data_IF_844027727302
#
_entry.id   IF_844027727302
#
_cell.length_a   1.000
_cell.length_b   1.000
_cell.length_c   1.000
_cell.angle_alpha   90.00
_cell.angle_beta   90.00
_cell.angle_gamma   90.00
#
_symmetry.space_group_name_H-M   'P 1'
#
loop_
_entity.id
_entity.type
_entity.pdbx_description
1 polymer ?
#
# COMPACT_ATOMS: atom_id res chain seq x y z
N UNK A 1 41.67 -45.03 25.68
CA UNK A 1 41.42 -43.75 25.71
C UNK A 1 40.80 -43.12 24.27
N UNK A 2 39.30 -43.79 24.47
CA UNK A 2 38.32 -43.88 23.36
C UNK A 2 36.94 -43.54 23.77
N UNK A 3 36.51 -43.16 24.58
CA UNK A 3 35.55 -43.56 25.62
C UNK A 3 34.97 -41.98 26.07
N UNK A 4 36.32 -40.77 26.27
CA UNK A 4 35.84 -39.41 26.71
C UNK A 4 35.25 -38.66 25.61
N UNK A 5 35.42 -38.80 24.70
CA UNK A 5 35.23 -37.61 23.72
C UNK A 5 33.12 -37.91 23.06
N UNK A 6 33.39 -38.97 23.46
CA UNK A 6 31.74 -39.18 23.08
C UNK A 6 30.41 -38.60 24.38
N UNK A 7 31.00 -38.74 25.13
CA UNK A 7 30.15 -37.61 26.32
C UNK A 7 30.34 -36.66 26.01
N UNK A 8 30.70 -35.56 25.31
CA UNK A 8 31.41 -34.49 25.43
C UNK A 8 30.47 -34.04 24.25
N UNK A 9 29.81 -34.58 23.36
CA UNK A 9 29.35 -34.40 22.15
C UNK A 9 27.92 -34.84 22.64
N UNK A 10 27.08 -35.42 23.80
CA UNK A 10 25.87 -35.59 24.24
C UNK A 10 25.40 -34.09 24.92
N UNK A 11 26.46 -33.72 25.43
CA UNK A 11 26.05 -31.90 26.18
C UNK A 11 26.07 -31.01 25.43
N UNK A 12 26.69 -30.97 24.21
CA UNK A 12 26.56 -29.91 23.51
C UNK A 12 24.88 -29.91 23.03
N UNK A 13 23.82 -29.29 23.63
CA UNK A 13 23.04 -27.84 23.46
C UNK A 13 22.08 -28.23 22.44
N UNK A 14 20.42 -28.84 22.88
CA UNK A 14 19.28 -28.44 21.89
C UNK A 14 19.99 -26.96 21.09
N UNK A 15 20.30 -26.99 20.67
CA UNK A 15 20.29 -25.49 19.62
C UNK A 15 19.11 -25.65 18.74
N UNK A 16 18.23 -24.80 19.12
CA UNK A 16 17.18 -24.40 18.65
C UNK A 16 17.36 -24.18 17.69
N UNK A 17 16.37 -25.22 16.97
CA UNK A 17 16.43 -24.92 14.80
C UNK A 17 16.61 -23.37 14.55
N UNK A 18 17.90 -22.75 14.09
CA UNK A 18 17.39 -21.73 13.66
C UNK A 18 16.18 -21.27 12.78
N UNK A 19 15.23 -22.21 12.64
CA UNK A 19 14.12 -22.06 11.69
C UNK A 19 13.05 -21.58 12.45
N UNK A 20 13.04 -22.66 13.49
CA UNK A 20 12.15 -22.27 14.91
C UNK A 20 12.73 -21.06 15.65
N UNK A 21 13.62 -20.47 15.99
CA UNK A 21 14.17 -19.24 16.38
C UNK A 21 13.57 -18.18 15.52
N UNK A 22 13.68 -18.19 14.35
CA UNK A 22 13.15 -17.15 13.69
C UNK A 22 12.10 -17.23 13.44
N UNK A 23 11.09 -18.29 13.33
CA UNK A 23 9.67 -18.46 13.05
C UNK A 23 9.55 -17.79 14.82
N UNK A 24 9.71 -18.11 16.11
CA UNK A 24 8.73 -17.52 17.37
C UNK A 24 9.60 -16.00 17.28
N UNK A 25 10.68 -15.25 16.74
CA UNK A 25 11.01 -14.18 16.75
C UNK A 25 10.19 -13.47 15.67
N UNK A 26 9.82 -13.97 14.55
CA UNK A 26 9.25 -13.03 13.76
C UNK A 26 7.65 -13.16 14.09
N UNK A 27 6.79 -13.99 14.52
CA UNK A 27 5.92 -14.25 15.51
C UNK A 27 5.77 -13.30 16.69
N UNK A 28 6.81 -13.25 17.50
CA UNK A 28 6.34 -12.11 18.64
C UNK A 28 6.58 -10.29 17.87
N UNK A 29 7.63 -10.83 16.78
CA UNK A 29 7.26 -9.34 16.05
C UNK A 29 6.33 -8.55 15.51
N UNK A 30 5.45 -9.99 14.50
CA UNK A 30 4.17 -9.20 13.99
C UNK A 30 3.53 -9.07 14.93
N UNK A 31 3.26 -9.76 15.93
CA UNK A 31 2.34 -10.05 17.13
C UNK A 31 2.17 -8.34 18.15
N UNK A 32 4.09 -7.96 18.38
CA UNK A 32 3.83 -6.60 18.88
C UNK A 32 3.47 -5.63 18.05
N UNK A 33 4.14 -5.84 16.79
CA UNK A 33 3.85 -5.00 15.71
C UNK A 33 1.89 -4.52 15.49
N UNK A 34 1.01 -5.52 15.40
CA UNK A 34 0.14 -5.84 15.46
C UNK A 34 -0.97 -5.28 16.75
N UNK A 35 -0.08 -5.52 17.85
CA UNK A 35 -0.74 -4.37 18.82
C UNK A 35 -0.72 -3.40 18.74
N UNK A 36 0.60 -2.84 18.42
CA UNK A 36 1.01 -1.31 18.37
C UNK A 36 0.20 -0.79 17.88
N UNK A 37 0.08 -1.26 16.27
CA UNK A 37 -1.02 -0.75 15.22
C UNK A 37 -2.27 -0.46 15.19
N UNK A 38 -2.89 -1.92 15.50
CA UNK A 38 -4.15 -2.16 15.31
C UNK A 38 -5.28 -2.41 16.73
N UNK A 39 -4.27 -2.47 17.54
CA UNK A 39 -4.79 -2.46 19.08
C UNK A 39 -5.59 -1.06 19.81
N UNK A 40 -5.28 0.08 19.21
CA UNK A 40 -6.01 1.04 19.29
C UNK A 40 -7.13 1.51 18.55
N UNK A 41 -7.79 0.29 17.37
CA UNK A 41 -8.83 0.44 16.57
C UNK A 41 -10.16 0.12 17.79
N UNK A 42 -11.47 0.81 16.91
CA UNK A 42 -12.57 0.62 17.62
C UNK A 42 -13.25 -0.77 18.21
N UNK A 43 -12.23 -1.40 17.21
CA UNK A 43 -12.83 -2.91 17.51
C UNK A 43 -11.78 -3.75 18.60
N UNK A 44 -11.13 -3.46 18.78
CA UNK A 44 -9.61 -4.07 19.92
C UNK A 44 -9.91 -3.38 20.77
N UNK A 45 -10.48 -2.45 21.25
CA UNK A 45 -9.90 -1.16 22.33
C UNK A 45 -10.11 -2.06 23.64
N UNK A 46 -11.45 -2.51 23.88
CA UNK A 46 -12.02 -3.17 24.74
C UNK A 46 -11.91 -4.29 25.52
N UNK A 47 -11.29 -5.21 24.27
CA UNK A 47 -10.75 -6.62 24.55
C UNK A 47 -9.59 -6.95 24.55
N UNK A 48 -8.93 -7.98 24.73
CA UNK A 48 -7.67 -8.77 25.09
C UNK A 48 -6.56 -8.01 24.29
N UNK A 49 -6.61 -7.52 23.23
CA UNK A 49 -5.33 -7.20 22.38
C UNK A 49 -5.56 -5.43 23.18
N UNK A 50 -6.92 -4.97 23.33
CA UNK A 50 -7.04 -3.49 23.69
C UNK A 50 -5.95 -3.45 25.19
N UNK A 51 -6.09 -4.70 25.68
CA UNK A 51 -5.75 -4.61 27.12
C UNK A 51 -4.15 -4.98 26.95
N UNK A 52 -3.95 -5.61 26.32
CA UNK A 52 -2.01 -6.41 26.03
C UNK A 52 -1.58 -4.85 25.30
N UNK A 53 -2.29 -4.51 24.68
CA UNK A 53 -1.61 -2.97 24.20
C UNK A 53 -1.75 -1.92 25.17
N UNK A 54 -2.46 -1.60 26.17
CA UNK A 54 -2.20 -0.73 27.23
C UNK A 54 -1.42 -1.17 28.16
N UNK A 55 -0.49 -2.77 28.28
CA UNK A 55 0.26 -2.75 29.18
C UNK A 55 1.34 -2.95 28.47
N UNK A 56 1.31 -3.12 27.15
CA UNK A 56 3.08 -2.73 26.54
C UNK A 56 2.92 -1.55 26.50
N UNK A 57 2.03 -0.27 26.14
CA UNK A 57 2.47 0.97 26.28
C UNK A 57 2.79 1.37 27.39
N UNK A 58 1.91 0.60 28.98
CA UNK A 58 2.46 1.33 29.92
C UNK A 58 3.67 1.14 30.35
N UNK A 59 4.32 0.11 30.14
CA UNK A 59 5.94 -0.58 29.80
C UNK A 59 6.49 0.68 29.53
N UNK A 60 6.39 0.75 28.16
CA UNK A 60 7.24 1.58 27.34
C UNK A 60 6.91 3.25 28.13
N UNK A 61 6.09 3.47 28.29
CA UNK A 61 5.48 5.25 29.46
C UNK A 61 6.66 4.94 30.61
N UNK A 62 6.74 3.88 30.98
CA UNK A 62 7.19 3.60 32.01
C UNK A 62 8.99 3.76 31.56
N UNK A 63 9.74 3.51 30.85
CA UNK A 63 10.73 3.13 29.94
C UNK A 63 11.15 4.47 29.38
N UNK A 64 10.26 5.11 29.23
CA UNK A 64 10.53 6.71 28.55
C UNK A 64 10.84 7.38 29.55
N UNK A 65 9.65 7.15 30.52
CA UNK A 65 9.64 7.94 32.05
C UNK A 65 11.33 7.79 32.49
N UNK A 66 11.78 6.51 32.31
CA UNK A 66 13.13 6.37 32.99
C UNK A 66 13.95 7.17 32.68
N UNK A 67 14.05 6.82 30.76
CA UNK A 67 14.94 7.11 29.74
C UNK A 67 15.37 8.73 29.81
N UNK A 68 13.78 9.77 29.90
CA UNK A 68 13.63 11.02 30.31
C UNK A 68 14.25 11.55 31.08
N UNK A 69 14.37 10.54 32.41
CA UNK A 69 15.36 11.41 33.78
C UNK A 69 16.33 10.88 33.69
N UNK A 70 17.27 9.81 32.65
CA UNK A 70 18.71 9.65 32.84
C UNK A 70 19.16 10.02 31.28
N UNK A 71 18.14 10.63 30.54
CA UNK A 71 19.03 11.62 29.46
C UNK A 71 18.90 12.98 29.52
N UNK A 72 19.82 13.13 29.29
CA UNK A 72 20.14 15.12 29.52
C UNK A 72 18.82 15.66 28.40
N UNK A 73 18.65 16.37 29.15
CA UNK A 73 17.35 17.48 28.28
C UNK A 73 17.61 17.76 27.08
N UNK A 74 18.62 18.03 26.76
CA UNK A 74 18.89 18.55 25.09
C UNK A 74 19.19 17.26 24.26
N UNK A 75 19.47 16.21 24.51
CA UNK A 75 19.17 15.08 24.13
C UNK A 75 17.78 14.79 23.10
N UNK A 76 17.31 14.60 24.61
CA UNK A 76 15.66 14.23 24.35
C UNK A 76 15.32 15.17 22.92
N UNK A 77 15.25 16.68 23.51
CA UNK A 77 14.59 17.93 22.33
C UNK A 77 15.69 17.50 21.14
N UNK A 78 16.85 17.15 20.90
CA UNK A 78 17.32 16.54 19.90
C UNK A 78 16.42 15.74 19.18
N UNK A 79 16.21 14.90 19.92
CA UNK A 79 15.75 13.77 19.15
C UNK A 79 13.84 13.47 18.94
N UNK A 80 13.39 14.64 19.47
CA UNK A 80 12.07 15.17 19.33
C UNK A 80 12.09 15.82 18.24
N UNK A 81 12.83 16.81 17.87
CA UNK A 81 12.80 18.00 16.68
C UNK A 81 13.60 17.22 15.76
N UNK A 82 14.30 15.68 15.79
CA UNK A 82 14.49 15.23 14.54
C UNK A 82 13.60 14.64 14.30
N UNK A 83 12.63 13.72 15.15
CA UNK A 83 11.42 12.86 14.53
C UNK A 83 10.52 13.67 14.02
N UNK A 84 10.51 14.95 14.58
CA UNK A 84 9.57 16.18 13.90
C UNK A 84 9.81 16.52 12.80
N UNK A 85 11.23 16.90 12.40
CA UNK A 85 11.30 16.82 10.83
C UNK A 85 11.21 15.49 10.52
N UNK A 86 11.50 14.67 10.69
CA UNK A 86 11.71 13.50 9.73
C UNK A 86 10.10 12.77 9.16
N UNK A 87 9.46 13.20 10.26
CA UNK A 87 7.79 12.33 10.28
C UNK A 87 6.93 13.08 9.80
N UNK A 88 7.07 14.59 10.72
CA UNK A 88 5.79 15.42 10.65
C UNK A 88 6.22 16.75 9.96
N UNK A 89 6.90 16.83 9.03
CA UNK A 89 7.57 17.97 8.11
C UNK A 89 7.91 17.58 7.01
N UNK A 90 8.20 18.37 5.78
CA UNK A 90 8.21 18.05 4.50
C UNK A 90 9.59 18.16 4.22
N UNK A 91 10.74 17.06 4.12
CA UNK A 91 12.04 16.32 4.04
C UNK A 91 12.23 15.66 2.99
N UNK A 92 13.48 15.67 2.43
CA UNK A 92 14.13 14.45 1.35
C UNK A 92 14.06 13.10 2.01
N UNK A 93 14.45 12.92 3.23
CA UNK A 93 15.03 11.89 4.19
C UNK A 93 14.37 10.31 3.55
N UNK A 94 13.53 10.83 3.35
CA UNK A 94 12.62 9.15 2.68
C UNK A 94 12.79 8.79 1.57
N UNK A 95 13.08 10.28 0.30
CA UNK A 95 13.53 9.71 -0.80
C UNK A 95 14.88 9.35 -0.79
N UNK A 96 15.67 9.65 -0.03
CA UNK A 96 17.03 9.55 -0.15
C UNK A 96 17.25 7.80 0.49
N UNK A 97 16.03 7.93 1.48
CA UNK A 97 16.17 6.44 1.97
C UNK A 97 15.71 5.36 0.62
N UNK A 98 14.72 5.88 -0.40
CA UNK A 98 14.61 5.16 -0.99
C UNK A 98 15.56 5.06 -1.87
N UNK A 99 15.61 5.86 -2.30
CA UNK A 99 17.15 5.82 -3.55
C UNK A 99 18.58 4.90 -2.99
N UNK A 100 19.02 4.48 -1.54
CA UNK A 100 19.30 3.94 -0.85
C UNK A 100 19.07 2.63 -0.84
N UNK A 101 17.85 2.16 -0.76
CA UNK A 101 17.12 0.93 -1.07
C UNK A 101 17.37 0.30 -2.27
N UNK A 102 16.50 1.38 -3.25
CA UNK A 102 17.30 1.52 -4.32
C UNK A 102 18.46 0.67 -5.34
N UNK A 103 19.73 1.60 -5.08
CA UNK A 103 21.17 1.04 -5.16
C UNK A 103 21.52 -0.04 -4.68
N UNK A 104 21.16 -0.52 -3.21
CA UNK A 104 21.78 -1.42 -2.37
C UNK A 104 20.82 -2.84 -2.77
N UNK A 105 19.72 -2.77 -3.04
CA UNK A 105 18.78 -3.90 -3.72
C UNK A 105 19.61 -4.27 -4.78
N UNK A 106 19.94 -3.13 -5.88
CA UNK A 106 20.67 -3.34 -7.12
C UNK A 106 21.70 -4.00 -7.04
N UNK A 107 22.46 -3.47 -6.14
CA UNK A 107 23.84 -4.06 -6.06
C UNK A 107 24.27 -5.41 -5.30
N UNK A 108 23.33 -5.63 -4.79
CA UNK A 108 23.36 -7.44 -4.18
C UNK A 108 22.51 -8.16 -5.82
N UNK A 109 21.77 -7.64 -5.87
CA UNK A 109 21.46 -8.28 -7.45
C UNK A 109 22.70 -8.59 -8.47
N UNK A 110 23.20 -7.26 -8.59
CA UNK A 110 24.16 -7.47 -9.82
C UNK A 110 25.24 -7.95 -9.04
N UNK A 111 25.63 -8.34 -8.32
CA UNK A 111 26.83 -8.36 -7.41
C UNK A 111 26.57 -10.67 -7.14
N UNK A 112 25.61 -10.64 -6.62
CA UNK A 112 24.95 -11.55 -6.29
C UNK A 112 24.18 -12.47 -6.78
N UNK A 113 23.18 -12.18 -7.66
CA UNK A 113 22.25 -12.77 -8.97
C UNK A 113 23.15 -13.00 -9.99
N UNK A 114 23.38 -11.97 -10.68
CA UNK A 114 23.54 -12.21 -11.62
C UNK A 114 25.12 -12.92 -12.29
N UNK A 115 26.33 -13.20 -11.44
CA UNK A 115 27.06 -15.09 -11.59
C UNK A 115 26.29 -15.85 -11.40
N UNK A 116 25.34 -16.12 -10.85
CA UNK A 116 24.63 -17.53 -11.24
C UNK A 116 24.04 -17.52 -12.64
N UNK A 117 24.19 -16.55 -13.94
CA UNK A 117 23.83 -16.90 -15.29
C UNK A 117 25.22 -16.42 -15.97
N UNK A 118 25.41 -17.16 -16.79
CA UNK A 118 26.90 -17.10 -17.41
C UNK A 118 27.46 -15.87 -18.45
N UNK A 119 26.16 -15.14 -18.60
CA UNK A 119 26.18 -14.40 -19.65
C UNK A 119 25.14 -13.16 -19.15
N UNK A 120 25.24 -11.84 -19.38
CA UNK A 120 23.64 -11.20 -19.29
C UNK A 120 22.76 -11.53 -19.79
N UNK A 121 21.79 -12.25 -19.19
CA UNK A 121 20.69 -12.61 -19.70
C UNK A 121 19.96 -12.07 -19.71
N UNK A 122 18.52 -12.37 -20.48
CA UNK A 122 17.07 -11.51 -20.66
C UNK A 122 16.32 -11.27 -19.59
N UNK A 123 16.74 -12.25 -18.16
CA UNK A 123 16.48 -11.97 -17.12
C UNK A 123 17.34 -10.66 -16.43
N UNK A 124 18.22 -10.43 -16.72
CA UNK A 124 19.17 -9.13 -16.26
C UNK A 124 18.60 -7.88 -16.92
N UNK A 125 18.47 -7.97 -18.10
CA UNK A 125 18.19 -7.00 -19.01
C UNK A 125 16.67 -6.35 -18.81
N UNK A 126 15.91 -7.09 -18.32
CA UNK A 126 14.51 -6.96 -17.94
C UNK A 126 14.55 -6.14 -16.44
N UNK A 127 15.46 -7.03 -15.34
CA UNK A 127 15.47 -6.36 -14.22
C UNK A 127 15.84 -4.99 -14.61
N UNK A 128 16.93 -4.36 -15.08
CA UNK A 128 17.38 -3.42 -15.09
C UNK A 128 16.71 -2.25 -15.78
N UNK A 129 15.35 -2.50 -17.17
CA UNK A 129 14.92 -2.43 -17.56
C UNK A 129 14.02 -1.48 -16.80
N UNK A 130 13.33 -2.50 -15.78
CA UNK A 130 12.12 -2.32 -14.89
C UNK A 130 12.47 -1.20 -13.49
N UNK A 131 13.60 -1.21 -13.11
CA UNK A 131 14.60 -0.60 -12.45
C UNK A 131 14.61 1.00 -13.13
N UNK A 132 15.10 1.17 -14.34
CA UNK A 132 15.12 2.49 -15.01
C UNK A 132 13.39 2.93 -14.89
N UNK A 133 12.98 2.77 -15.58
CA UNK A 133 11.16 3.04 -15.82
C UNK A 133 10.71 3.31 -14.28
N UNK A 134 11.17 2.41 -13.17
CA UNK A 134 10.86 2.68 -11.42
C UNK A 134 11.40 4.10 -11.35
N UNK A 135 12.50 4.22 -11.31
CA UNK A 135 13.34 5.04 -10.69
C UNK A 135 12.72 6.42 -11.55
N UNK A 136 12.75 6.40 -13.14
CA UNK A 136 11.97 7.29 -13.72
C UNK A 136 10.52 8.11 -13.48
N UNK A 137 9.36 7.28 -13.39
CA UNK A 137 7.90 7.09 -12.72
C UNK A 137 8.12 7.56 -11.28
N UNK A 138 9.16 7.32 -9.76
CA UNK A 138 9.19 7.96 -8.63
C UNK A 138 9.73 9.28 -8.88
N UNK A 139 10.74 9.78 -9.87
CA UNK A 139 11.18 11.07 -10.06
C UNK A 139 10.24 11.88 -10.30
N UNK A 140 9.16 11.21 -11.82
CA UNK A 140 8.25 11.78 -12.40
C UNK A 140 6.96 12.54 -10.83
N UNK A 141 6.79 11.22 -10.67
CA UNK A 141 5.47 11.32 -9.58
C UNK A 141 6.05 12.14 -8.05
N UNK A 142 7.14 12.20 -7.45
CA UNK A 142 7.81 13.39 -7.12
C UNK A 142 8.00 14.76 -7.16
N UNK A 143 7.78 15.35 -8.51
CA UNK A 143 8.33 16.38 -9.39
C UNK A 143 6.84 17.01 -10.12
N UNK A 144 5.68 16.32 -10.50
CA UNK A 144 4.95 16.76 -10.75
C UNK A 144 3.84 17.35 -10.25
N UNK A 145 3.44 18.33 -10.47
CA UNK A 145 2.45 19.52 -9.89
C UNK A 145 1.14 18.75 -9.49
N UNK A 146 0.83 18.28 -8.15
CA UNK A 146 0.02 17.68 -7.70
C UNK A 146 -1.64 18.36 -8.19
N UNK A 147 -1.31 19.23 -8.58
CA UNK A 147 -2.94 20.10 -9.14
C UNK A 147 -2.98 21.46 -7.58
N UNK A 148 -2.07 22.61 -7.36
CA UNK A 148 -2.03 23.50 -6.53
C UNK A 148 -2.80 24.08 -6.82
N UNK A 149 -4.14 24.61 -6.45
CA UNK A 149 -4.69 26.05 -6.70
C UNK A 149 -4.00 27.22 -6.20
N UNK A 150 -4.01 27.75 -7.24
CA UNK A 150 -3.38 28.92 -7.51
C UNK A 150 -4.63 30.14 -7.61
N UNK A 151 -4.03 31.10 -7.71
CA UNK A 151 -5.38 32.68 -8.18
C UNK A 151 -6.00 32.53 -9.60
N UNK A 152 -4.42 31.94 -10.28
CA UNK A 152 -4.37 31.84 -11.66
C UNK A 152 -5.89 30.63 -12.21
N UNK A 153 -5.99 29.66 -11.50
CA UNK A 153 -6.70 28.37 -11.72
C UNK A 153 -7.69 28.07 -10.85
N UNK A 154 -8.37 29.04 -10.08
CA UNK A 154 -9.04 29.07 -8.78
C UNK A 154 -10.24 28.87 -9.43
N UNK A 155 -10.57 29.73 -10.26
CA UNK A 155 -12.01 29.49 -11.09
C UNK A 155 -12.06 28.38 -11.71
N UNK A 156 -11.10 28.12 -12.66
CA UNK A 156 -10.86 26.75 -13.33
C UNK A 156 -11.40 25.43 -12.25
N UNK A 157 -10.95 25.54 -11.24
CA UNK A 157 -10.90 24.39 -10.30
C UNK A 157 -12.56 24.06 -9.77
N UNK A 158 -12.78 25.83 -9.36
CA UNK A 158 -14.51 25.83 -8.78
C UNK A 158 -15.39 25.03 -9.80
N UNK A 159 -14.78 25.18 -10.89
CA UNK A 159 -16.07 24.59 -11.86
C UNK A 159 -15.88 22.94 -12.20
N UNK A 160 -15.10 22.17 -11.95
CA UNK A 160 -14.61 21.19 -11.35
C UNK A 160 -15.95 20.30 -11.34
N UNK A 161 -15.91 20.11 -9.99
CA UNK A 161 -16.65 19.72 -8.98
C UNK A 161 -17.83 20.54 -8.68
N UNK A 162 -19.41 20.60 -8.22
CA UNK A 162 -19.82 20.89 -7.45
C UNK A 162 -20.28 20.14 -6.10
N UNK A 163 -20.12 21.48 -4.97
CA UNK A 163 -20.79 21.18 -3.48
C UNK A 163 -21.72 19.76 -3.72
N UNK A 164 -21.35 19.03 -2.97
CA UNK A 164 -22.40 17.95 -2.96
C UNK A 164 -23.51 18.11 -1.64
N UNK A 165 -22.70 19.05 -0.38
CA UNK A 165 -23.40 19.38 0.24
C UNK A 165 -23.90 18.39 1.47
N UNK A 166 -22.83 17.54 1.38
CA UNK A 166 -22.71 16.29 2.54
C UNK A 166 -21.24 15.82 2.76
N UNK A 167 -20.17 16.03 1.57
CA UNK A 167 -19.43 15.31 2.17
C UNK A 167 -18.02 16.80 2.33
N UNK A 168 -18.72 17.86 0.96
CA UNK A 168 -17.81 18.91 0.48
C UNK A 168 -19.06 19.85 0.13
N UNK A 169 -18.83 21.11 1.20
CA UNK A 169 -19.72 22.81 1.33
C UNK A 169 -19.12 23.47 0.82
N UNK A 170 -19.56 24.31 0.44
CA UNK A 170 -18.80 25.95 0.30
C UNK A 170 -18.00 26.11 1.58
N UNK A 171 -16.76 26.08 1.22
CA UNK A 171 -15.86 26.77 2.89
C UNK A 171 -14.88 27.57 2.43
N UNK A 172 -14.20 28.24 2.88
CA UNK A 172 -13.27 28.80 2.80
C UNK A 172 -12.04 28.29 3.74
N UNK A 173 -10.83 27.90 3.07
CA UNK A 173 -9.32 27.82 3.74
C UNK A 173 -9.18 28.80 4.83
N UNK A 174 -9.02 28.65 5.96
CA UNK A 174 -8.82 29.56 6.59
C UNK A 174 -7.04 29.38 7.12
N UNK A 175 -6.42 29.05 6.20
CA UNK A 175 -4.45 29.51 5.76
C UNK A 175 -4.65 29.75 4.58
N UNK A 176 -5.17 29.65 3.35
CA UNK A 176 -4.92 30.12 2.12
C UNK A 176 -6.27 31.46 1.58
N UNK A 177 -7.35 31.24 2.60
CA UNK A 177 -7.64 32.55 2.72
C UNK A 177 -8.96 32.68 0.88
N UNK A 178 -9.36 31.82 1.16
CA UNK A 178 -10.40 31.37 -0.27
C UNK A 178 -10.80 30.15 -0.11
N UNK A 179 -12.31 30.27 -1.11
CA UNK A 179 -13.29 29.20 -0.94
C UNK A 179 -12.87 27.80 -1.80
N UNK A 180 -12.53 26.91 -1.35
CA UNK A 180 -11.79 25.50 -1.67
C UNK A 180 -12.95 25.50 -2.72
N UNK A 181 -12.59 24.91 -3.58
CA UNK A 181 -13.01 23.79 -4.59
C UNK A 181 -13.64 22.21 -3.98
N UNK A 182 -14.73 22.18 -4.82
CA UNK A 182 -15.15 20.81 -3.90
C UNK A 182 -14.08 19.80 -4.52
N UNK A 183 -13.44 18.88 -3.60
CA UNK A 183 -13.04 17.71 -3.57
C UNK A 183 -11.73 18.28 -3.09
N UNK A 184 -11.38 19.38 -2.70
CA UNK A 184 -9.75 19.83 -2.71
C UNK A 184 -9.45 20.06 -0.90
N UNK A 185 -8.51 20.00 -0.70
CA UNK A 185 -8.24 20.14 1.05
C UNK A 185 -6.69 20.78 1.00
N UNK A 186 -6.59 21.29 2.17
CA UNK A 186 -5.59 22.49 2.61
C UNK A 186 -4.60 21.23 2.84
N UNK A 187 -3.13 20.82 2.38
CA UNK A 187 -2.47 19.72 3.16
C UNK A 187 -1.13 21.23 4.08
N UNK A 188 -1.20 20.81 5.62
CA UNK A 188 -0.24 21.58 6.46
C UNK A 188 0.95 21.49 6.06
N UNK A 189 1.43 19.95 5.60
CA UNK A 189 2.68 19.59 5.53
C UNK A 189 3.05 20.33 3.72
N UNK A 190 2.77 20.31 3.23
CA UNK A 190 3.01 21.78 1.91
C UNK A 190 2.78 22.73 2.16
N UNK A 191 1.95 23.10 2.75
CA UNK A 191 1.12 24.41 3.09
C UNK A 191 -0.02 25.26 1.75
N UNK A 192 -0.19 24.56 1.30
CA UNK A 192 -0.93 24.34 0.22
C UNK A 192 -2.75 23.93 -0.02
N UNK A 193 -3.59 24.75 -0.87
CA UNK A 193 -4.62 23.69 -1.09
C UNK A 193 -4.37 22.98 -2.92
N UNK A 194 -4.84 21.81 -2.51
CA UNK A 194 -4.93 20.77 -3.74
C UNK A 194 -6.37 20.51 -3.90
N UNK A 195 -6.35 20.49 -5.41
CA UNK A 195 -7.42 19.78 -5.91
C UNK A 195 -7.72 18.25 -6.32
N UNK A 196 -8.63 17.86 -5.82
CA UNK A 196 -9.48 16.30 -5.82
C UNK A 196 -7.66 15.59 -5.14
N UNK A 197 -7.75 16.13 -3.63
CA UNK A 197 -6.87 15.78 -2.87
C UNK A 197 -6.89 14.35 -2.35
N UNK A 198 -5.57 13.49 -2.65
CA UNK A 198 -5.70 11.97 -2.42
C UNK A 198 -5.41 11.96 -0.69
N UNK A 199 -4.11 12.54 -0.65
CA UNK A 199 -3.07 12.09 0.19
C UNK A 199 -1.87 12.78 0.00
N UNK A 200 -1.43 13.41 1.18
CA UNK A 200 0.02 13.70 1.24
C UNK A 200 1.40 12.63 1.59
N UNK A 201 1.98 12.03 -0.27
CA UNK A 201 2.81 11.00 0.45
C UNK A 201 4.42 11.17 0.86
N UNK A 202 4.76 10.73 1.82
CA UNK A 202 6.46 11.21 2.53
C UNK A 202 7.38 10.42 1.68
N UNK A 203 6.82 9.37 0.90
CA UNK A 203 7.55 8.56 -0.07
C UNK A 203 8.05 9.64 -1.38
N UNK A 204 7.50 10.14 -1.39
CA UNK A 204 7.42 11.16 -3.10
C UNK A 204 7.63 12.47 -2.59
N UNK A 205 7.75 12.93 -1.04
CA UNK A 205 7.54 14.01 -0.91
C UNK A 205 6.68 15.55 -1.22
N UNK A 206 5.55 14.48 -1.86
CA UNK A 206 4.63 15.60 -2.25
C UNK A 206 3.22 15.14 -2.04
N UNK A 207 2.43 16.14 -2.46
CA UNK A 207 1.07 16.06 -2.38
C UNK A 207 0.48 14.54 -3.87
N UNK A 208 -0.50 13.68 -3.20
CA UNK A 208 -1.67 13.31 -4.85
C UNK A 208 -2.66 13.75 -4.63
N UNK A 209 -2.49 14.17 -5.98
CA UNK A 209 -4.09 14.88 -6.31
C UNK A 209 -4.15 14.81 -7.53
N UNK A 210 -5.20 15.75 -7.90
CA UNK A 210 -5.69 16.35 -9.33
C UNK A 210 -5.05 15.88 -10.90
N UNK A 211 -3.88 16.44 -10.47
CA UNK A 211 -2.67 16.47 -11.58
C UNK A 211 -1.62 15.66 -11.99
N UNK A 212 -1.72 14.97 -10.54
CA UNK A 212 -0.47 13.58 -10.46
C UNK A 212 -0.90 12.28 -9.92
N UNK A 213 -2.31 12.41 -10.03
CA UNK A 213 -2.80 11.02 -9.53
C UNK A 213 -2.32 9.53 -10.87
N UNK A 214 -2.23 9.99 -11.85
CA UNK A 214 -1.65 9.01 -13.01
C UNK A 214 -0.51 8.50 -12.60
N UNK A 215 0.31 9.47 -12.57
CA UNK A 215 2.11 8.93 -12.39
C UNK A 215 2.24 8.43 -10.83
N UNK A 216 1.50 8.09 -9.85
CA UNK A 216 1.35 7.71 -8.64
C UNK A 216 0.99 6.08 -8.79
N UNK A 217 0.41 6.30 -9.51
CA UNK A 217 -0.68 5.12 -10.22
C UNK A 217 0.70 4.45 -11.07
N UNK A 218 0.90 4.84 -11.90
CA UNK A 218 2.26 4.14 -12.60
C UNK A 218 3.51 3.60 -11.69
N UNK A 219 3.90 4.85 -10.82
CA UNK A 219 5.10 4.18 -9.94
C UNK A 219 4.62 3.29 -9.08
N UNK A 220 3.31 3.33 -8.17
CA UNK A 220 2.94 2.32 -7.02
C UNK A 220 2.93 0.64 -8.66
N UNK A 221 2.26 0.77 -9.54
CA UNK A 221 2.41 -0.69 -10.05
C UNK A 221 3.96 -1.26 -10.51
N UNK A 222 4.17 -0.17 -11.16
CA UNK A 222 6.17 -0.41 -11.79
C UNK A 222 6.66 -1.17 -10.55
N UNK A 223 6.88 -0.91 -9.24
CA UNK A 223 7.60 -1.04 -7.99
C UNK A 223 6.72 -2.56 -8.11
N UNK A 224 5.04 -2.56 -8.35
CA UNK A 224 4.68 -3.71 -7.51
C UNK A 224 5.46 -4.91 -8.86
N UNK A 225 5.29 -4.49 -9.90
CA UNK A 225 5.90 -5.67 -10.63
C UNK A 225 7.27 -5.61 -10.56
N UNK A 226 8.08 -4.62 -10.58
CA UNK A 226 9.22 -4.91 -10.46
C UNK A 226 9.65 -5.78 -8.81
N UNK A 227 9.13 -5.68 -7.71
CA UNK A 227 9.07 -6.48 -6.81
C UNK A 227 9.09 -8.22 -7.10
N UNK A 228 7.75 -8.50 -7.94
CA UNK A 228 6.83 -9.66 -8.49
C UNK A 228 8.15 -10.31 -9.08
N UNK A 229 8.67 -9.71 -10.07
CA UNK A 229 9.54 -10.09 -11.25
C UNK A 229 11.01 -10.42 -10.65
N UNK A 230 11.80 -9.49 -9.53
CA UNK A 230 12.50 -9.85 -8.44
C UNK A 230 12.46 -10.94 -8.12
N UNK A 231 11.07 -11.13 -7.73
CA UNK A 231 11.00 -12.30 -6.48
C UNK A 231 11.10 -14.13 -7.28
N UNK A 232 10.19 -13.93 -8.42
CA UNK A 232 10.37 -14.82 -9.74
C UNK A 232 11.64 -14.87 -9.69
N UNK A 233 12.88 -14.14 -10.43
CA UNK A 233 14.10 -14.31 -10.52
C UNK A 233 15.05 -15.15 -9.66
N UNK A 234 14.52 -14.33 -8.49
CA UNK A 234 15.45 -15.02 -6.69
C UNK A 234 14.92 -16.63 -6.36
N UNK A 235 13.75 -16.86 -7.19
CA UNK A 235 13.22 -18.56 -6.66
C UNK A 235 13.97 -19.38 -8.27
N UNK A 236 13.90 -18.79 -8.79
CA UNK A 236 14.79 -19.55 -10.13
C UNK A 236 16.20 -19.60 -9.75
N UNK A 237 16.63 -18.71 -9.07
CA UNK A 237 18.19 -19.12 -8.96
C UNK A 237 18.50 -19.58 -7.34
N UNK A 238 17.30 -19.65 -6.73
CA UNK A 238 17.08 -20.50 -5.54
C UNK A 238 17.10 -21.94 -6.04
N UNK A 239 16.03 -22.11 -7.09
CA UNK A 239 16.49 -23.71 -7.86
C UNK A 239 17.41 -23.90 -8.16
N UNK A 240 17.75 -23.44 -9.09
CA UNK A 240 19.59 -23.71 -9.82
C UNK A 240 20.32 -23.83 -8.47
N UNK A 241 20.32 -23.33 -7.52
CA UNK A 241 21.43 -23.74 -6.15
C UNK A 241 20.96 -24.82 -5.80
N UNK A 242 19.79 -25.14 -5.36
CA UNK A 242 19.24 -26.41 -5.11
C UNK A 242 19.63 -27.28 -6.12
N UNK A 243 19.12 -27.39 -7.34
CA UNK A 243 19.80 -28.62 -8.11
C UNK A 243 21.08 -29.06 -8.48
N UNK A 244 21.84 -27.96 -8.56
CA UNK A 244 23.41 -27.62 -9.05
C UNK A 244 24.17 -28.57 -7.87
N UNK A 245 23.96 -28.46 -6.76
CA UNK A 245 24.24 -28.89 -5.68
C UNK A 245 23.80 -30.17 -5.31
N UNK A 246 22.66 -30.84 -5.67
CA UNK A 246 22.26 -31.92 -5.75
C UNK A 246 21.43 -32.53 -4.25
N UNK A 247 21.15 -30.86 -3.94
CA UNK A 247 20.45 -31.00 -2.38
C UNK A 247 19.11 -31.72 -2.33
N UNK A 248 18.60 -31.82 -3.27
CA UNK A 248 16.95 -32.57 -3.21
C UNK A 248 17.50 -33.88 -3.37
N UNK A 249 18.57 -34.72 -3.64
CA UNK A 249 18.93 -36.20 -3.52
C UNK A 249 19.73 -36.43 -2.45
N UNK A 250 20.01 -35.44 -1.57
CA UNK A 250 21.02 -36.24 -0.54
C UNK A 250 19.80 -36.51 0.73
N UNK A 251 20.19 -37.60 1.57
CA UNK A 251 20.07 -37.59 2.40
C UNK A 251 20.95 -37.26 4.17
N UNK A 252 20.12 -37.24 5.19
CA UNK A 252 20.87 -36.40 6.29
C UNK A 252 20.35 -38.23 7.14
N UNK A 253 21.82 -38.73 8.24
CA UNK A 253 21.19 -38.96 9.05
C UNK A 253 20.64 -38.73 10.22
N UNK A 254 20.10 -38.98 10.89
CA UNK A 254 19.32 -38.57 12.27
C UNK A 254 19.74 -39.18 13.38
N UNK A 255 19.64 -38.81 14.89
CA UNK A 255 20.00 -39.72 16.11
C UNK A 255 19.75 -40.87 16.17
N UNK A 256 18.34 -41.42 15.47
CA UNK A 256 18.10 -42.64 15.50
C UNK A 256 18.73 -43.64 14.50
N UNK A 257 19.88 -42.95 14.01
CA UNK A 257 21.04 -43.88 12.58
C UNK A 257 19.91 -44.04 11.59
N UNK A 258 18.27 -43.19 11.44
CA UNK A 258 17.99 -43.41 9.91
C UNK A 258 18.42 -42.39 9.32
N UNK A 259 18.28 -43.08 7.85
CA UNK A 259 18.27 -41.77 7.30
C UNK A 259 17.31 -41.10 6.14
N UNK A 260 17.01 -39.79 6.36
CA UNK A 260 16.01 -39.25 5.77
C UNK A 260 16.16 -38.22 4.76
N UNK A 261 15.61 -38.17 3.88
CA UNK A 261 15.88 -37.11 2.62
C UNK A 261 15.59 -35.52 3.02
N UNK A 262 16.64 -34.93 2.24
CA UNK A 262 16.57 -33.54 2.53
C UNK A 262 15.27 -33.11 1.88
N UNK A 263 14.60 -32.10 3.14
CA UNK A 263 13.07 -32.05 2.79
C UNK A 263 13.32 -30.08 2.62
N UNK A 264 11.90 -29.47 2.45
CA UNK A 264 12.19 -27.81 1.74
C UNK A 264 12.64 -27.76 3.43
N UNK A 265 12.13 -27.71 4.27
CA UNK A 265 12.86 -26.98 5.59
C UNK A 265 14.34 -26.92 6.07
N UNK A 266 15.01 -28.44 5.19
CA UNK A 266 16.81 -28.10 5.32
C UNK A 266 17.24 -27.08 4.53
N UNK A 267 16.54 -27.15 2.97
CA UNK A 267 16.88 -26.81 2.03
C UNK A 267 16.39 -24.90 2.22
N UNK A 268 15.06 -24.36 2.79
CA UNK A 268 15.16 -23.18 3.33
C UNK A 268 16.02 -22.71 4.34
N UNK A 269 16.88 -23.20 5.73
CA UNK A 269 17.60 -23.26 6.46
C UNK A 269 19.19 -23.27 5.59
N UNK A 270 19.28 -24.42 4.84
CA UNK A 270 20.31 -23.70 4.21
C UNK A 270 20.94 -22.74 3.02
N UNK A 271 20.03 -22.16 2.30
CA UNK A 271 19.26 -21.07 1.53
C UNK A 271 19.73 -19.80 2.89
N UNK A 272 18.89 -19.82 3.67
CA UNK A 272 18.89 -18.67 4.92
C UNK A 272 20.60 -18.52 5.25
N UNK A 273 21.10 -19.57 5.72
CA UNK A 273 22.20 -19.26 6.42
C UNK A 273 23.75 -19.76 5.39
N UNK A 274 23.57 -20.16 4.12
CA UNK A 274 24.52 -19.90 3.42
C UNK A 274 24.60 -19.01 2.30
N UNK A 275 23.79 -18.26 2.13
CA UNK A 275 23.06 -17.77 1.16
C UNK A 275 22.09 -16.26 1.46
N UNK A 276 22.61 -15.46 2.28
CA UNK A 276 22.13 -14.80 4.09
C UNK A 276 21.51 -13.03 2.79
N UNK A 277 22.60 -13.21 1.79
CA UNK A 277 22.04 -11.82 1.16
C UNK A 277 20.73 -11.58 -0.02
N UNK A 278 20.91 -13.29 -0.79
CA UNK A 278 19.74 -13.15 -1.65
C UNK A 278 18.63 -13.45 -0.83
N UNK A 279 18.81 -14.53 0.34
CA UNK A 279 17.76 -14.73 1.31
C UNK A 279 17.25 -13.37 2.09
N UNK A 280 17.38 -12.38 1.95
CA UNK A 280 17.41 -11.08 2.25
C UNK A 280 16.49 -10.21 1.15
N UNK A 281 17.03 -10.08 0.26
CA UNK A 281 16.94 -9.49 -0.75
C UNK A 281 15.39 -10.40 -1.48
N UNK A 282 15.44 -12.08 -1.88
CA UNK A 282 14.63 -12.57 -2.09
C UNK A 282 13.40 -11.61 -0.94
N UNK A 283 13.62 -11.87 0.63
CA UNK A 283 12.38 -11.88 1.16
C UNK A 283 11.91 -10.62 1.17
N UNK A 284 12.89 -8.96 0.79
CA UNK A 284 12.86 -8.00 0.84
C UNK A 284 11.40 -7.77 -0.10
N UNK A 285 12.10 -8.56 -1.41
CA UNK A 285 11.14 -8.21 -2.75
C UNK A 285 9.57 -9.09 -2.86
N UNK A 286 9.80 -10.10 -2.25
CA UNK A 286 8.58 -10.42 -2.12
C UNK A 286 7.36 -10.34 -0.82
N UNK A 287 7.64 -9.87 0.26
CA UNK A 287 7.07 -8.98 1.56
C UNK A 287 6.42 -7.48 0.79
N UNK A 288 7.46 -6.90 0.00
CA UNK A 288 7.24 -5.87 -0.54
C UNK A 288 6.53 -5.53 -1.48
N UNK A 289 6.54 -6.62 -2.64
CA UNK A 289 5.95 -7.05 -3.93
C UNK A 289 4.67 -6.93 -3.32
N UNK A 290 4.09 -8.14 -2.52
CA UNK A 290 2.49 -8.33 -1.66
C UNK A 290 2.29 -7.09 -1.19
N UNK A 291 2.88 -6.33 -0.41
CA UNK A 291 2.36 -5.22 0.09
C UNK A 291 1.91 -3.93 -1.38
N UNK A 292 3.04 -4.00 -2.02
CA UNK A 292 3.08 -2.66 -3.17
C UNK A 292 1.65 -3.26 -4.34
N UNK A 293 1.47 -4.65 -4.16
CA UNK A 293 0.46 -4.94 -5.30
C UNK A 293 -0.71 -4.72 -4.25
N UNK A 294 -1.37 -5.04 -3.46
CA UNK A 294 -2.33 -4.58 -1.98
C UNK A 294 -2.23 -3.39 -2.49
N UNK A 295 -1.72 -2.10 -2.16
CA UNK A 295 -1.65 -1.13 -2.36
C UNK A 295 -2.31 -0.22 -3.56
N UNK A 296 -1.32 -1.17 -4.78
CA UNK A 296 -1.98 -0.92 -6.20
C UNK A 296 -3.55 -1.10 -6.33
N UNK A 297 -4.00 -2.74 -6.15
CA UNK A 297 -5.20 -2.84 -6.01
C UNK A 297 -6.57 -1.70 -5.03
N UNK A 298 -6.10 -1.36 -4.25
CA UNK A 298 -6.66 -0.54 -3.30
C UNK A 298 -6.67 0.49 -3.83
N UNK A 299 -5.88 1.18 -4.51
CA UNK A 299 -5.69 2.67 -5.76
C UNK A 299 -6.39 2.68 -6.62
N UNK A 300 -6.51 1.50 -7.60
CA UNK A 300 -7.18 0.77 -8.56
C UNK A 300 -8.80 0.33 -8.30
N UNK A 301 -9.07 0.21 -6.71
CA UNK A 301 -10.81 -0.01 -6.94
C UNK A 301 -11.13 1.38 -6.65
N UNK A 302 -9.75 2.71 -5.98
CA UNK A 302 -10.35 3.98 -6.05
C UNK A 302 -10.63 4.60 -7.25
N UNK A 303 -10.05 4.44 -7.97
CA UNK A 303 -9.81 5.37 -8.98
C UNK A 303 -11.65 4.10 -9.77
N UNK A 304 -11.73 2.74 -9.92
CA UNK A 304 -12.72 2.18 -10.36
C UNK A 304 -14.06 2.63 -9.43
N UNK A 305 -14.21 3.20 -8.41
CA UNK A 305 -15.06 3.44 -7.59
C UNK A 305 -15.35 5.23 -7.70
N UNK A 306 -14.56 6.18 -8.56
CA UNK A 306 -14.15 7.74 -8.46
C UNK A 306 -14.04 8.34 -7.53
N UNK A 307 -13.43 7.35 -6.44
CA UNK A 307 -13.19 8.38 -5.21
C UNK A 307 -11.37 8.31 -4.93
N UNK A 308 -11.55 9.73 -3.74
CA UNK A 308 -9.70 9.75 -3.54
C UNK A 308 -10.02 8.73 -1.89
N UNK A 309 -8.87 8.57 -1.55
CA UNK A 309 -8.09 7.97 0.15
C UNK A 309 -8.97 8.89 0.68
N UNK A 310 -9.11 10.21 0.33
CA UNK A 310 -9.11 11.15 1.30
C UNK A 310 -11.44 11.04 2.01
N UNK A 311 -11.66 11.03 0.52
CA UNK A 311 -12.99 10.42 0.43
C UNK A 311 -13.35 8.96 1.25
N UNK A 312 -12.58 8.20 0.82
CA UNK A 312 -13.03 6.64 1.88
C UNK A 312 -12.98 6.82 3.05
N UNK A 313 -11.91 7.61 3.30
CA UNK A 313 -11.74 8.07 5.25
C UNK A 313 -13.01 8.51 5.35
N UNK A 314 -13.50 9.71 4.98
CA UNK A 314 -14.37 10.21 5.35
C UNK A 314 -15.67 10.15 4.95
N UNK A 315 -15.80 8.78 4.13
CA UNK A 315 -17.40 8.03 4.01
C UNK A 315 -17.28 7.46 5.19
N UNK A 316 -16.16 6.71 5.77
CA UNK A 316 -16.42 5.55 6.76
C UNK A 316 -16.37 6.34 8.15
N UNK A 317 -16.13 7.56 8.76
CA UNK A 317 -16.15 8.10 9.78
C UNK A 317 -17.41 8.44 9.79
N UNK A 318 -18.13 9.38 8.46
CA UNK A 318 -19.42 10.14 8.31
C UNK A 318 -20.58 9.01 8.74
N UNK A 319 -20.28 7.65 8.12
CA UNK A 319 -21.22 6.94 8.05
C UNK A 319 -21.09 5.92 9.55
N UNK A 320 -19.95 6.06 10.43
CA UNK A 320 -20.15 5.51 11.92
C UNK A 320 -21.03 6.53 12.49
N UNK A 321 -20.54 7.97 12.08
CA UNK A 321 -21.34 9.06 13.09
C UNK A 321 -22.89 9.15 12.71
N UNK A 322 -23.09 9.47 11.77
CA UNK A 322 -24.85 9.74 11.19
C UNK A 322 -25.32 8.42 10.84
N UNK A 323 -25.92 7.18 11.20
CA UNK A 323 -26.22 5.92 11.29
C UNK A 323 -27.39 5.78 10.15
N UNK A 324 -28.58 7.65 10.64
CA UNK A 324 -29.71 7.53 10.20
C UNK A 324 -30.07 7.83 8.43
N UNK A 325 -28.80 8.96 8.40
CA UNK A 325 -28.48 9.53 7.42
C UNK A 325 -28.11 8.14 6.44
N UNK A 326 -27.01 7.51 6.61
CA UNK A 326 -26.88 6.37 6.13
C UNK A 326 -27.34 5.28 5.92
N UNK A 327 -29.01 5.51 6.72
CA UNK A 327 -29.88 4.38 6.16
C UNK A 327 -30.68 5.08 4.85
N UNK A 328 -31.03 5.82 5.39
CA UNK A 328 -31.92 6.94 4.09
C UNK A 328 -31.15 7.06 2.66
N UNK A 329 -29.91 7.19 2.93
CA UNK A 329 -29.02 6.82 1.39
C UNK A 329 -29.07 5.23 0.53
N UNK A 330 -29.49 4.27 1.74
CA UNK A 330 -29.63 3.43 1.54
C UNK A 330 -31.06 3.09 1.03
N UNK A 331 -31.65 3.36 1.21
CA UNK A 331 -33.45 3.36 1.04
C UNK A 331 -33.61 4.06 -0.31
N UNK A 332 -32.99 4.93 -0.47
CA UNK A 332 -33.38 5.63 -1.84
C UNK A 332 -32.51 5.18 -3.01
N UNK A 333 -31.15 4.07 -2.76
CA UNK A 333 -30.52 3.67 -3.59
C UNK A 333 -31.37 2.37 -4.15
N UNK A 334 -31.77 1.64 -2.95
CA UNK A 334 -32.67 -0.04 -3.20
C UNK A 334 -34.13 0.85 -3.99
N UNK A 335 -34.74 1.78 -4.01
CA UNK A 335 -35.84 2.37 -4.79
C UNK A 335 -34.88 2.40 -6.26
N UNK A 336 -33.88 3.13 -6.31
CA UNK A 336 -33.29 3.27 -8.20
C UNK A 336 -33.09 2.17 -8.98
N UNK A 337 -32.78 0.94 -7.74
CA UNK A 337 -31.90 -0.06 -8.23
C UNK A 337 -33.37 -1.20 -8.65
N UNK A 338 -34.60 -1.15 -8.05
CA UNK A 338 -35.57 -1.47 -8.39
C UNK A 338 -36.10 -1.01 -9.83
N UNK A 339 -36.32 0.40 -9.67
CA UNK A 339 -36.64 1.42 -11.09
C UNK A 339 -35.62 0.93 -12.21
N UNK A 340 -34.53 1.14 -12.17
CA UNK A 340 -33.16 0.51 -13.12
C UNK A 340 -33.75 -0.55 -13.63
N UNK A 341 -34.11 -1.57 -12.59
CA UNK A 341 -34.31 -3.09 -13.45
C UNK A 341 -35.52 -2.86 -14.27
N UNK A 342 -37.09 -2.21 -13.72
CA UNK A 342 -37.99 -2.33 -14.61
C UNK A 342 -37.61 -1.51 -15.51
N UNK A 343 -36.92 -0.41 -15.29
CA UNK A 343 -36.58 0.42 -16.97
C UNK A 343 -36.03 -0.60 -18.14
N UNK A 344 -34.89 -1.42 -17.75
CA UNK A 344 -34.30 -1.82 -18.57
C UNK A 344 -34.85 -3.62 -19.13
N UNK A 345 -36.13 -3.90 -18.15
CA UNK A 345 -36.88 -4.96 -18.90
C UNK A 345 -38.15 -4.63 -19.57
N UNK A 346 -38.44 -3.02 -19.36
CA UNK A 346 -39.30 -2.40 -20.28
C UNK A 346 -38.66 -2.26 -21.89
N UNK A 347 -37.21 -1.92 -21.59
CA UNK A 347 -36.69 -1.56 -23.10
C UNK A 347 -36.37 -2.75 -23.58
N UNK A 348 -36.00 -4.07 -22.83
CA UNK A 348 -36.06 -5.62 -23.84
C UNK A 348 -37.59 -5.66 -23.95
N UNK A 349 -38.44 -5.41 -23.67
CA UNK A 349 -39.69 -5.98 -24.18
C UNK A 349 -40.23 -4.71 -25.29
N UNK A 350 -39.92 -3.50 -25.05
CA UNK A 350 -40.01 -2.26 -26.10
C UNK A 350 -39.22 -3.28 -27.44
N UNK A 351 -37.85 -3.02 -27.29
CA UNK A 351 -36.97 -3.54 -28.51
C UNK A 351 -37.58 -4.87 -28.81
N UNK A 352 -38.61 -5.58 -28.66
CA UNK A 352 -38.93 -6.59 -29.32
C UNK A 352 -40.33 -6.04 -29.55
N UNK A 353 -40.81 -5.12 -29.31
CA UNK A 353 -41.71 -4.33 -30.23
C UNK A 353 -41.69 -3.61 -31.30
N UNK A 354 -40.67 -2.66 -31.43
CA UNK A 354 -40.31 -2.13 -32.63
C UNK A 354 -39.80 -2.14 -33.29
N UNK A 355 -39.17 -3.48 -33.84
CA UNK A 355 -39.47 -3.65 -34.85
C UNK A 355 -40.44 -3.60 -36.29
N UNK A 356 -41.12 -2.44 -36.02
CA UNK A 356 -42.17 -1.61 -36.50
C UNK A 356 -42.58 -0.43 -36.55
N UNK A 357 -42.48 0.59 -37.35
CA UNK A 357 -43.00 1.89 -37.80
C UNK A 357 -41.53 2.75 -36.96
N UNK A 358 -41.31 3.78 -37.78
CA UNK A 358 -40.82 5.02 -37.52
C UNK A 358 -42.04 6.10 -37.45
N UNK A 359 -42.15 7.42 -36.53
CA UNK A 359 -41.74 8.43 -36.59
C UNK A 359 -41.88 9.74 -35.97
N UNK A 360 -40.94 10.31 -35.47
CA UNK A 360 -41.06 12.03 -35.34
C UNK A 360 -41.37 12.46 -34.17
N UNK A 361 -40.69 13.28 -33.29
CA UNK A 361 -40.71 14.66 -32.88
C UNK A 361 -40.48 14.87 -31.59
N UNK A 362 -39.61 16.08 -31.22
CA UNK A 362 -38.92 16.39 -29.82
C UNK A 362 -39.80 16.68 -28.67
N UNK A 363 -39.00 16.66 -27.84
CA UNK A 363 -39.01 17.42 -26.64
C UNK A 363 -37.72 17.45 -25.20
N UNK A 364 -37.34 18.49 -24.97
CA UNK A 364 -35.71 18.47 -24.03
C UNK A 364 -36.60 19.26 -22.79
N UNK A 365 -36.50 17.53 -21.69
CA UNK A 365 -36.89 18.21 -20.98
C UNK A 365 -35.48 17.62 -20.17
N UNK A 366 -34.87 18.51 -18.90
CA UNK A 366 -33.44 18.08 -18.45
C UNK A 366 -33.65 17.57 -17.51
N UNK A 367 -33.52 16.41 -17.37
CA UNK A 367 -33.44 15.20 -16.20
C UNK A 367 -32.11 15.30 -15.08
N UNK A 368 -32.87 15.57 -14.14
CA UNK A 368 -31.91 15.55 -13.34
C UNK A 368 -31.23 14.23 -13.20
N UNK A 369 -29.97 13.88 -12.63
CA UNK A 369 -29.13 12.39 -13.02
C UNK A 369 -29.69 11.62 -11.72
N UNK A 370 -30.30 10.72 -11.87
CA UNK A 370 -30.20 9.93 -10.57
C UNK A 370 -29.13 9.11 -10.60
N UNK A 371 -29.36 9.15 -9.38
CA UNK A 371 -27.57 8.23 -8.83
C UNK A 371 -27.31 6.81 -9.40
N UNK A 372 -26.44 6.32 -9.33
CA UNK A 372 -26.35 5.03 -9.76
C UNK A 372 -26.56 3.72 -8.87
N UNK A 373 -26.86 2.51 -8.75
CA UNK A 373 -27.01 1.48 -8.02
C UNK A 373 -25.85 1.13 -6.87
N UNK A 374 -26.40 0.81 -5.23
CA UNK A 374 -25.33 0.39 -4.51
C UNK A 374 -24.20 -0.13 -4.14
N UNK A 375 -23.13 0.61 -5.07
CA UNK A 375 -21.91 0.18 -4.84
C UNK A 375 -21.29 1.60 -5.31
N UNK A 376 -21.72 2.32 -5.50
CA UNK A 376 -21.10 3.68 -6.36
C UNK A 376 -21.35 4.75 -5.54
N UNK A 377 -19.68 5.55 -5.02
CA UNK A 377 -20.08 6.73 -4.38
C UNK A 377 -20.87 7.85 -5.30
N UNK A 378 -21.08 8.94 -5.01
CA UNK A 378 -21.92 9.93 -5.18
C UNK A 378 -21.32 10.80 -6.42
N UNK A 379 -19.57 10.38 -6.24
CA UNK A 379 -18.71 10.67 -7.75
C UNK A 379 -18.37 9.68 -8.93
N UNK A 380 -19.78 8.43 -8.81
CA UNK A 380 -19.09 7.48 -10.05
C UNK A 380 -20.06 7.89 -10.99
N UNK A 381 -19.14 7.90 -12.29
CA UNK A 381 -19.66 8.49 -13.50
C UNK A 381 -19.58 7.32 -14.85
N UNK A 382 -19.40 5.98 -14.00
CA UNK A 382 -19.33 4.89 -15.27
C UNK A 382 -17.70 4.28 -15.18
N UNK A 383 -17.16 3.13 -15.31
CA UNK A 383 -15.69 2.48 -15.04
C UNK A 383 -14.77 3.44 -15.72
N UNK A 384 -15.74 3.22 -17.05
CA UNK A 384 -14.12 3.88 -18.47
C UNK A 384 -14.52 5.43 -17.85
N UNK A 385 -15.34 6.09 -17.45
CA UNK A 385 -15.32 7.66 -17.47
C UNK A 385 -14.23 8.09 -16.15
N UNK A 386 -14.70 7.28 -15.39
CA UNK A 386 -13.60 7.07 -13.76
C UNK A 386 -12.41 7.45 -14.14
N UNK A 387 -11.79 5.92 -14.93
CA UNK A 387 -10.47 5.92 -15.55
C UNK A 387 -9.82 7.25 -16.28
N UNK A 388 -10.61 7.31 -16.99
CA UNK A 388 -10.42 8.93 -18.44
C UNK A 388 -10.38 9.83 -17.40
N UNK A 389 -11.40 9.95 -16.52
CA UNK A 389 -11.09 11.00 -15.77
C UNK A 389 -9.52 11.39 -14.86
N UNK A 390 -9.04 10.33 -14.48
CA UNK A 390 -8.20 10.08 -14.04
C UNK A 390 -6.67 9.81 -15.05
N UNK A 391 -6.40 9.48 -16.14
CA UNK A 391 -5.41 9.60 -17.25
C UNK A 391 -5.65 10.39 -18.23
N UNK A 392 -6.66 11.30 -18.22
CA UNK A 392 -6.74 12.35 -18.94
C UNK A 392 -6.42 13.58 -18.41
N UNK A 393 -6.19 13.95 -16.99
CA UNK A 393 -5.74 14.99 -16.34
C UNK A 393 -4.33 14.86 -15.88
#
# INVERSE_FOLDING_TARGET
MRTDVQSSALSKSKRMDFLFMAFIYTLIFVTLSYLVFFGSTDFHRTGLVGFLRRKLFSVAHLTKSTFEKCVPAALTGIIRSATTYLLFKRNPCIQLLYGFLMSGGTAIYSFKVIPYFDKMNTFSIVTYILIAINVVLFWVCCTHDPGVIKVTNHTEYMNDYNPDGVYYTTQECSTCKFIKPARSKHCSLCDVCVSRFDHHCSWVNNCIGKKNYKFFLCFIISTAILCVYGTLVMAVVFGYIVLSKGLITMNYEASDGKRYPVGIRFLTQYLLVRQPLLAILFLVVLFFGVAMTGFFLFHFYLVLTNQTTNEFYKRHYYGKSHPKLSRQSKIVSSQTEKTMIRTTRRRTLTRNKETSSRTSTNDVVATEKLPSPRTSTPYYIGIWRNITEVMRV
#
